data_IF_072975592131
#
_entry.id   IF_072975592131
#
_cell.length_a   1.000
_cell.length_b   1.000
_cell.length_c   1.000
_cell.angle_alpha   90.00
_cell.angle_beta   90.00
_cell.angle_gamma   90.00
#
_symmetry.space_group_name_H-M   'P 1'
#
loop_
_entity.id
_entity.type
_entity.pdbx_description
1 polymer ?
#
# COMPACT_ATOMS: atom_id res chain seq x y z
N UNK A 1 6.17 -12.80 11.21
CA UNK A 1 5.52 -13.47 10.32
C UNK A 1 6.15 -14.18 9.59
N UNK A 2 5.70 -15.70 9.61
CA UNK A 2 5.95 -16.87 8.81
C UNK A 2 5.71 -16.81 7.19
N UNK A 3 6.32 -17.43 6.11
CA UNK A 3 6.06 -17.30 4.59
C UNK A 3 4.46 -17.34 4.39
N UNK A 4 3.58 -18.37 5.28
CA UNK A 4 2.48 -18.42 4.94
C UNK A 4 1.51 -17.05 5.17
N UNK A 5 1.54 -17.17 6.16
CA UNK A 5 1.11 -15.46 7.39
C UNK A 5 1.35 -14.53 6.03
N UNK A 6 2.61 -14.14 5.81
CA UNK A 6 2.85 -12.98 4.51
C UNK A 6 2.14 -13.34 3.66
N UNK A 7 2.08 -14.41 2.81
CA UNK A 7 1.18 -14.52 1.30
C UNK A 7 0.12 -14.47 1.57
N UNK A 8 -0.76 -14.58 2.73
CA UNK A 8 -1.97 -14.27 3.40
C UNK A 8 -2.21 -13.13 3.56
N UNK A 9 -1.44 -12.25 3.88
CA UNK A 9 -1.42 -11.04 4.24
C UNK A 9 -1.54 -9.98 2.74
N UNK A 10 -0.22 -10.28 2.01
CA UNK A 10 0.32 -9.94 0.92
C UNK A 10 -0.66 -9.87 -0.69
N UNK A 11 -1.35 -11.37 -0.77
CA UNK A 11 -2.28 -11.20 -2.10
C UNK A 11 -3.38 -10.87 -2.01
N UNK A 12 -4.30 -10.75 -0.86
CA UNK A 12 -5.81 -10.37 -0.71
C UNK A 12 -5.61 -9.09 -0.31
N UNK A 13 -4.93 -8.19 0.51
CA UNK A 13 -4.79 -6.83 0.52
C UNK A 13 -4.44 -6.12 -0.73
N UNK A 14 -3.59 -6.90 -1.03
CA UNK A 14 -2.98 -6.13 -3.11
C UNK A 14 -4.25 -6.17 -4.02
N UNK A 15 -5.04 -7.41 -4.13
CA UNK A 15 -6.11 -7.11 -5.02
C UNK A 15 -7.22 -6.58 -4.41
N UNK A 16 -7.73 -6.76 -3.26
CA UNK A 16 -8.15 -5.30 -2.58
C UNK A 16 -8.13 -3.86 -3.11
N UNK A 17 -7.00 -3.98 -2.73
CA UNK A 17 -6.16 -2.19 -3.09
C UNK A 17 -6.70 -2.12 -4.50
N UNK A 18 -6.10 -2.72 -5.68
CA UNK A 18 -6.68 -2.72 -6.95
C UNK A 18 -7.92 -2.41 -6.84
N UNK A 19 -9.16 -3.49 -6.51
CA UNK A 19 -10.58 -3.45 -6.42
C UNK A 19 -11.36 -1.96 -6.20
N UNK A 20 -10.18 -1.46 -5.12
CA UNK A 20 -10.62 -0.01 -4.45
C UNK A 20 -10.23 0.74 -5.16
N UNK A 21 -8.95 0.79 -6.14
CA UNK A 21 -8.62 1.61 -7.15
C UNK A 21 -9.37 1.61 -8.10
N UNK A 22 -10.08 0.21 -8.89
CA UNK A 22 -11.36 0.28 -9.94
C UNK A 22 -12.48 0.63 -9.46
N UNK A 23 -12.95 1.49 -7.97
CA UNK A 23 -13.64 2.02 -7.46
C UNK A 23 -14.15 3.39 -8.04
N UNK A 24 -12.97 4.34 -7.62
CA UNK A 24 -12.50 5.36 -6.84
C UNK A 24 -11.52 5.95 -7.71
N UNK A 25 -10.75 5.55 -8.59
CA UNK A 25 -9.46 5.94 -9.31
C UNK A 25 -10.02 6.57 -10.53
N UNK A 26 -9.20 7.41 -11.49
CA UNK A 26 -9.22 8.36 -12.51
C UNK A 26 -9.77 7.00 -13.42
N UNK A 27 -11.10 6.98 -14.42
CA UNK A 27 -11.51 5.90 -15.39
C UNK A 27 -10.36 6.34 -16.00
N UNK A 28 -10.16 4.95 -16.62
CA UNK A 28 -9.42 5.19 -18.12
C UNK A 28 -7.62 5.30 -18.13
N UNK A 29 -7.33 5.40 -17.11
CA UNK A 29 -5.98 5.11 -16.76
C UNK A 29 -5.61 3.51 -16.13
N UNK A 30 -4.53 2.82 -16.72
CA UNK A 30 -4.09 1.51 -16.33
C UNK A 30 -3.80 1.63 -15.26
N UNK A 31 -3.70 1.22 -14.03
CA UNK A 31 -2.84 1.07 -12.85
C UNK A 31 -2.45 -0.81 -12.24
N UNK A 32 -1.02 -0.73 -12.27
CA UNK A 32 -0.26 -1.89 -12.20
C UNK A 32 0.36 -1.85 -11.39
N UNK A 33 1.26 -2.59 -10.40
CA UNK A 33 1.98 -2.57 -9.90
C UNK A 33 2.04 -3.55 -8.43
N UNK A 34 2.87 -3.81 -7.76
CA UNK A 34 3.36 -4.61 -6.26
C UNK A 34 3.03 -3.93 -5.17
N UNK A 35 2.43 -2.42 -5.70
CA UNK A 35 2.99 -1.48 -4.18
C UNK A 35 1.30 -1.50 -3.62
N UNK A 36 0.39 -1.74 -3.97
CA UNK A 36 -0.70 -2.22 -3.25
C UNK A 36 -0.26 -3.18 -1.94
N UNK A 37 -0.10 -4.30 -2.43
CA UNK A 37 0.57 -5.21 -1.75
C UNK A 37 2.15 -4.71 -0.43
N UNK A 38 2.69 -4.18 -1.20
CA UNK A 38 3.90 -3.47 -0.39
C UNK A 38 3.15 -2.75 0.93
N UNK A 39 2.46 -1.48 0.67
CA UNK A 39 1.50 -0.65 1.71
C UNK A 39 0.93 -2.03 2.62
N UNK A 40 0.14 -3.26 2.45
CA UNK A 40 -0.03 -3.82 3.27
C UNK A 40 0.73 -4.26 4.36
N UNK A 41 2.20 -4.62 3.71
CA UNK A 41 3.23 -4.80 4.73
C UNK A 41 3.78 -3.54 5.66
N UNK A 42 3.73 -2.62 5.46
CA UNK A 42 3.90 -1.51 6.21
C UNK A 42 2.69 -0.92 7.54
N UNK A 43 1.29 -1.60 6.96
CA UNK A 43 0.51 -1.77 7.93
C UNK A 43 0.50 -2.80 8.45
N UNK A 44 1.37 -4.24 8.12
CA UNK A 44 1.65 -5.11 9.41
C UNK A 44 2.80 -4.56 10.23
N UNK A 45 4.08 -4.24 9.63
CA UNK A 45 5.05 -3.48 10.36
C UNK A 45 4.43 -2.62 11.31
N UNK A 46 3.39 -1.92 10.93
CA UNK A 46 2.52 -0.76 12.23
C UNK A 46 2.04 -1.36 13.35
N UNK A 47 1.54 -2.39 12.96
CA UNK A 47 0.11 -2.70 13.91
C UNK A 47 1.45 -3.69 14.78
N UNK A 48 3.11 -3.97 14.51
CA UNK A 48 3.73 -5.65 15.29
C UNK A 48 4.39 -4.14 16.17
N UNK A 49 4.94 -3.02 15.91
CA UNK A 49 5.32 -2.11 16.33
C UNK A 49 4.64 -1.18 17.25
N UNK A 50 3.38 -1.14 16.88
CA UNK A 50 2.54 -0.69 18.59
C UNK A 50 2.28 -1.66 19.53
N UNK A 51 2.25 -3.17 18.56
CA UNK A 51 1.63 -4.31 19.61
C UNK A 51 2.98 -4.37 20.58
N UNK A 52 4.23 -4.27 20.13
CA UNK A 52 5.23 -4.50 21.44
C UNK A 52 6.11 -3.06 21.47
N UNK A 53 5.58 -1.98 21.39
CA UNK A 53 6.33 -1.00 21.71
C UNK A 53 7.19 0.04 22.64
N UNK A 54 7.11 -1.30 23.80
CA UNK A 54 7.58 -1.10 24.67
C UNK A 54 8.98 -2.12 25.21
N UNK A 55 8.93 -2.90 23.90
CA UNK A 55 9.86 -3.75 23.85
C UNK A 55 11.04 -3.64 22.96
N UNK A 56 10.63 -2.85 21.71
CA UNK A 56 11.14 -2.00 20.58
C UNK A 56 12.08 -1.08 20.98
N UNK A 57 13.22 -1.29 20.95
CA UNK A 57 14.52 -0.52 20.79
C UNK A 57 14.36 0.99 19.90
N UNK A 58 14.23 2.18 20.48
CA UNK A 58 13.72 3.40 19.47
C UNK A 58 12.77 3.08 18.82
N UNK A 59 11.38 2.33 18.83
CA UNK A 59 9.78 2.64 18.57
C UNK A 59 9.73 3.89 17.95
N UNK A 60 9.87 4.82 18.68
CA UNK A 60 9.45 6.27 18.18
C UNK A 60 10.22 6.71 16.75
N UNK A 61 11.28 6.48 16.94
CA UNK A 61 12.18 6.92 15.43
C UNK A 61 11.40 5.66 14.49
N UNK A 62 11.59 4.49 14.87
CA UNK A 62 10.76 3.35 14.00
C UNK A 62 9.42 3.90 12.97
N UNK A 63 9.05 4.44 14.01
CA UNK A 63 7.45 4.96 13.64
C UNK A 63 7.50 5.90 12.56
N UNK A 64 8.08 7.17 12.96
CA UNK A 64 8.76 8.31 11.81
C UNK A 64 9.15 7.80 10.88
N UNK A 65 10.18 6.53 10.65
CA UNK A 65 10.76 6.43 9.28
C UNK A 65 9.53 5.60 8.54
N UNK A 66 8.64 4.72 9.54
CA UNK A 66 7.92 4.17 8.81
C UNK A 66 6.47 5.19 8.32
N UNK A 67 6.27 6.09 8.54
CA UNK A 67 5.66 7.21 8.39
C UNK A 67 5.82 7.97 7.28
N UNK A 68 7.09 8.34 7.15
CA UNK A 68 7.81 8.30 6.40
C UNK A 68 7.74 8.05 4.58
N UNK A 69 8.06 6.65 4.81
CA UNK A 69 7.69 5.19 4.51
C UNK A 69 6.22 5.54 3.02
N UNK A 70 5.21 5.60 4.31
CA UNK A 70 3.57 5.90 4.23
C UNK A 70 3.38 6.90 3.05
N UNK A 71 3.82 7.87 3.81
CA UNK A 71 3.76 9.79 3.40
C UNK A 71 4.06 9.63 2.06
N UNK A 72 5.69 9.05 1.58
CA UNK A 72 6.47 9.43 0.19
C UNK A 72 5.79 8.06 -0.58
N UNK A 73 5.34 7.13 -0.23
CA UNK A 73 4.71 6.23 -1.23
C UNK A 73 3.46 6.94 -1.69
N UNK A 74 2.68 7.38 -1.02
CA UNK A 74 1.35 8.63 -0.88
C UNK A 74 1.30 9.71 -1.84
N UNK A 75 2.57 10.31 -2.17
CA UNK A 75 3.06 11.17 -2.39
C UNK A 75 3.45 10.96 -4.51
N UNK A 76 4.56 9.79 -4.61
CA UNK A 76 4.89 9.20 -5.60
C UNK A 76 3.43 8.86 -6.55
N UNK A 77 2.41 8.54 -5.56
CA UNK A 77 1.40 8.21 -5.95
C UNK A 77 -0.01 9.51 -6.67
N UNK A 78 0.81 10.75 -6.24
CA UNK A 78 0.48 11.30 -7.16
C UNK A 78 0.57 11.62 -9.06
N UNK A 79 1.51 10.73 -9.23
CA UNK A 79 2.24 10.52 -10.74
C UNK A 79 1.46 9.61 -11.23
N UNK A 80 0.93 10.18 -12.59
CA UNK A 80 0.18 9.29 -13.84
C UNK A 80 0.47 7.73 -13.50
N UNK A 81 -0.50 7.21 -13.60
CA UNK A 81 0.71 5.48 -13.43
C UNK A 81 0.19 4.84 -12.47
N UNK A 82 0.74 5.09 -11.30
CA UNK A 82 0.79 4.90 -9.73
C UNK A 82 -0.53 5.09 -9.21
N UNK A 83 -1.62 4.72 -8.17
CA UNK A 83 -2.42 4.67 -7.89
C UNK A 83 -3.01 4.67 -6.20
N UNK A 84 -3.03 5.47 -5.87
CA UNK A 84 -2.93 6.38 -4.20
C UNK A 84 -4.49 4.98 -3.66
N UNK A 85 -5.72 4.93 -4.00
CA UNK A 85 -6.57 4.39 -3.71
C UNK A 85 -6.03 2.64 -3.29
N UNK A 86 -4.81 2.49 -4.79
CA UNK A 86 -4.65 0.92 -4.55
C UNK A 86 -3.62 1.04 -2.84
N UNK A 87 -2.90 1.82 -2.80
CA UNK A 87 -2.11 2.35 -1.85
C UNK A 87 -2.53 2.06 -0.30
N UNK A 88 -3.85 2.96 -0.13
CA UNK A 88 -4.71 2.94 1.14
C UNK A 88 -5.84 1.74 0.91
N UNK A 89 -5.93 1.23 0.32
CA UNK A 89 -6.72 -0.27 0.36
C UNK A 89 -5.96 -1.55 0.89
N UNK A 90 -4.52 -1.55 -0.17
CA UNK A 90 -3.74 -2.32 0.68
C UNK A 90 -3.09 -2.22 2.19
N UNK A 91 -2.91 -1.15 2.32
CA UNK A 91 -2.70 -0.62 3.84
C UNK A 91 -4.05 -0.88 4.80
N UNK A 92 -5.19 -0.65 4.21
CA UNK A 92 -6.27 -0.29 5.26
C UNK A 92 -6.83 -2.26 5.66
N UNK A 93 -6.74 -2.86 4.32
CA UNK A 93 -7.02 -4.42 4.20
C UNK A 93 -5.67 -4.89 5.06
N UNK A 94 -4.49 -4.42 4.96
CA UNK A 94 -3.23 -4.97 5.98
C UNK A 94 -3.12 -4.70 7.41
N UNK A 95 -3.77 -3.92 7.72
CA UNK A 95 -4.35 -3.52 9.26
C UNK A 95 -5.04 -4.52 9.70
N UNK A 96 -6.22 -4.89 9.15
CA UNK A 96 -7.02 -5.88 9.41
C UNK A 96 -6.34 -7.56 9.41
N UNK A 97 -6.08 -7.55 8.31
CA UNK A 97 -5.34 -9.09 8.04
C UNK A 97 -4.14 -9.17 9.52
N UNK A 98 -3.02 -8.03 9.40
CA UNK A 98 -2.46 -8.45 10.40
C UNK A 98 -2.99 -8.85 11.89
N UNK A 99 -4.01 -8.12 12.33
CA UNK A 99 -4.61 -7.93 13.81
C UNK A 99 -5.10 -9.78 13.83
N UNK A 100 -5.64 -9.83 12.71
CA UNK A 100 -5.81 -11.71 12.49
C UNK A 100 -4.51 -12.30 13.02
N UNK A 101 -4.01 -12.50 11.65
CA UNK A 101 -2.75 -13.18 11.26
C UNK A 101 -1.71 -12.96 12.73
N UNK A 102 -1.48 -11.76 13.19
CA UNK A 102 -0.14 -11.75 13.91
C UNK A 102 -0.13 -12.71 15.66
N UNK A 103 0.78 -13.64 15.64
CA UNK A 103 0.49 -14.52 17.01
C UNK A 103 0.51 -13.52 18.50
N UNK A 104 -0.08 -12.52 18.91
CA UNK A 104 -0.23 -11.96 20.40
C UNK A 104 0.51 -12.89 21.90
N UNK A 105 0.80 -12.87 22.47
CA UNK A 105 1.58 -13.64 23.46
C UNK A 105 0.14 -12.80 24.65
N UNK A 106 -0.08 -13.83 25.23
CA UNK A 106 -1.16 -13.35 25.99
C UNK A 106 -1.08 -13.34 27.89
N UNK A 107 -0.73 -12.31 28.43
CA UNK A 107 -0.66 -13.34 30.29
C UNK A 107 -2.05 -13.76 30.93
N UNK A 108 -2.92 -13.39 30.66
CA UNK A 108 -4.17 -12.99 31.02
C UNK A 108 -5.66 -13.29 29.98
N UNK A 109 -6.38 -13.70 30.52
CA UNK A 109 -7.92 -14.88 30.45
C UNK A 109 -8.63 -13.26 29.63
N UNK A 110 -8.71 -12.64 30.48
CA UNK A 110 -9.34 -11.44 29.99
C UNK A 110 -8.57 -10.43 28.90
N UNK A 111 -7.83 -10.36 28.94
CA UNK A 111 -6.64 -10.03 27.60
C UNK A 111 -7.07 -10.75 26.36
N UNK A 112 -7.16 -11.87 26.98
CA UNK A 112 -7.21 -13.04 25.65
C UNK A 112 -8.61 -13.03 25.47
N UNK A 113 -9.64 -12.74 25.47
CA UNK A 113 -10.83 -12.08 25.57
C UNK A 113 -11.14 -11.07 24.69
N UNK A 114 -10.42 -9.72 24.79
CA UNK A 114 -10.74 -8.69 24.13
C UNK A 114 -10.14 -8.86 22.85
N UNK A 115 -8.77 -9.57 22.72
CA UNK A 115 -7.45 -9.78 21.46
C UNK A 115 -8.82 -10.92 20.35
N UNK A 116 -9.60 -11.84 21.13
CA UNK A 116 -10.07 -12.57 20.04
C UNK A 116 -11.53 -11.88 19.85
N UNK A 117 -12.24 -11.35 20.61
CA UNK A 117 -13.52 -10.29 20.05
C UNK A 117 -12.83 -9.03 18.88
N UNK A 118 -11.61 -8.63 19.02
CA UNK A 118 -10.88 -7.76 18.12
C UNK A 118 -10.81 -8.37 17.23
N UNK A 119 -10.11 -9.50 16.98
CA UNK A 119 -9.72 -10.54 15.68
C UNK A 119 -11.26 -10.60 14.92
N UNK A 120 -12.36 -11.19 15.71
CA UNK A 120 -13.50 -11.27 15.01
C UNK A 120 -14.20 -10.24 14.67
N UNK A 121 -14.10 -9.13 14.90
CA UNK A 121 -14.50 -7.84 14.66
C UNK A 121 -13.40 -7.27 12.90
N UNK A 122 -12.48 -7.73 13.34
CA UNK A 122 -11.63 -7.53 12.35
C UNK A 122 -11.86 -8.91 10.65
N UNK A 123 -11.97 -9.78 11.31
CA UNK A 123 -12.20 -10.77 10.35
C UNK A 123 -13.74 -10.22 9.37
N UNK A 124 -14.75 -9.86 10.59
CA UNK A 124 -16.09 -9.72 9.66
C UNK A 124 -16.04 -8.46 9.12
N UNK A 125 -15.13 -7.22 9.65
CA UNK A 125 -14.91 -6.05 8.90
C UNK A 125 -13.78 -6.36 7.77
N UNK A 126 -12.94 -6.93 7.45
CA UNK A 126 -11.90 -7.66 5.92
C UNK A 126 -12.94 -7.88 4.76
N UNK A 127 -13.96 -9.03 5.53
CA UNK A 127 -14.97 -9.19 4.54
C UNK A 127 -16.19 -8.74 4.31
N UNK A 128 -16.73 -7.91 5.17
CA UNK A 128 -17.38 -6.90 4.59
C UNK A 128 -17.16 -5.95 3.52
N UNK A 129 -15.55 -5.50 4.27
CA UNK A 129 -15.11 -4.93 3.02
C UNK A 129 -15.03 -4.99 2.21
N UNK A 130 -14.48 -6.41 1.86
CA UNK A 130 -13.93 -7.28 0.78
C UNK A 130 -15.13 -7.12 -0.29
N UNK A 131 -16.34 -7.84 0.32
CA UNK A 131 -17.57 -7.97 -0.20
C UNK A 131 -18.39 -6.70 -1.03
N UNK A 132 -18.42 -5.33 -0.24
CA UNK A 132 -18.88 -4.13 -0.44
C UNK A 132 -18.49 -3.66 -2.18
N UNK A 133 -17.13 -3.52 -2.36
CA UNK A 133 -16.30 -2.72 -2.39
C UNK A 133 -16.12 -3.66 -4.25
N UNK A 134 -16.12 -4.94 -3.94
CA UNK A 134 -16.26 -6.15 -5.27
C UNK A 134 -17.37 -6.01 -5.79
N UNK A 135 -18.88 -5.63 -4.90
CA UNK A 135 -19.58 -5.60 -5.45
C UNK A 135 -20.06 -4.18 -6.29
N UNK A 136 -19.53 -3.20 -4.98
CA UNK A 136 -19.50 -1.94 -5.56
C UNK A 136 -18.81 -1.42 -7.74
N UNK A 137 -17.42 -2.44 -7.69
CA UNK A 137 -16.89 -2.57 -8.70
C UNK A 137 -17.15 -2.85 -9.91
N UNK A 138 -18.44 -3.67 -9.54
CA UNK A 138 -19.55 -3.86 -10.88
C UNK A 138 -20.82 -3.19 -10.91
N UNK A 139 -21.03 -2.03 -10.32
CA UNK A 139 -21.94 -1.29 -10.62
C UNK A 139 -21.59 -0.09 -11.93
N UNK A 140 -22.40 0.20 -12.52
CA UNK A 140 -22.31 0.96 -13.38
C UNK A 140 -21.62 2.38 -13.53
N UNK A 141 -21.34 2.72 -11.81
CA UNK A 141 -21.14 4.45 -11.70
C UNK A 141 -20.54 4.01 -10.52
N UNK A 142 -19.64 3.55 -10.31
CA UNK A 142 -18.85 3.99 -8.47
C UNK A 142 -18.00 5.00 -7.82
N UNK A 143 -17.57 5.13 -8.99
CA UNK A 143 -17.05 6.81 -8.99
C UNK A 143 -17.97 8.28 -8.96
N UNK A 144 -19.04 8.20 -9.27
CA UNK A 144 -19.87 8.93 -9.60
C UNK A 144 -20.37 9.42 -7.85
N UNK A 145 -20.20 8.38 -6.90
CA UNK A 145 -20.33 9.19 -5.30
C UNK A 145 -19.26 9.68 -4.42
N UNK A 146 -17.79 9.89 -5.38
CA UNK A 146 -17.32 10.82 -4.52
C UNK A 146 -16.46 12.05 -5.51
N UNK A 147 -16.89 12.87 -6.00
CA UNK A 147 -16.37 14.19 -6.51
C UNK A 147 -14.78 15.03 -6.17
N UNK A 148 -14.44 14.10 -4.90
CA UNK A 148 -13.09 14.86 -4.59
C UNK A 148 -11.99 13.70 -4.84
N UNK A 149 -12.29 12.59 -4.77
CA UNK A 149 -11.71 11.12 -4.65
C UNK A 149 -10.64 11.63 -5.97
N UNK A 150 -10.86 11.68 -7.21
CA UNK A 150 -10.26 12.17 -8.10
C UNK A 150 -8.68 13.08 -7.69
N UNK A 151 -8.52 13.76 -6.73
CA UNK A 151 -7.79 14.28 -6.30
C UNK A 151 -6.46 13.69 -5.52
N UNK A 152 -7.06 12.52 -4.82
CA UNK A 152 -6.19 11.50 -4.64
C UNK A 152 -5.07 10.71 -5.18
N UNK A 153 -5.42 10.55 -6.38
CA UNK A 153 -4.51 10.14 -7.45
C UNK A 153 -4.10 10.94 -8.74
N UNK A 154 -4.56 12.50 -8.37
CA UNK A 154 -3.99 13.52 -9.03
C UNK A 154 -3.79 14.20 -8.54
N UNK A 155 -2.67 15.68 -8.60
CA UNK A 155 -3.08 17.14 -8.30
C UNK A 155 -2.85 18.09 -9.55
N UNK A 156 -4.19 18.78 -9.00
CA UNK A 156 -4.50 19.60 -9.71
C UNK A 156 -3.27 20.98 -10.34
N UNK A 157 -2.65 20.75 -11.76
CA UNK A 157 -1.62 21.82 -12.21
C UNK A 157 -2.22 22.29 -13.37
N UNK A 158 -1.37 23.22 -13.93
CA UNK A 158 -1.74 23.97 -15.49
C UNK A 158 -1.71 22.64 -16.59
N UNK A 159 -0.45 22.54 -16.39
CA UNK A 159 -0.05 21.42 -17.33
C UNK A 159 -1.04 19.84 -17.74
N UNK A 160 -2.08 19.31 -16.34
CA UNK A 160 -3.15 18.49 -16.89
C UNK A 160 -4.39 18.81 -16.57
N UNK A 161 -4.90 20.17 -17.19
CA UNK A 161 -6.39 20.40 -17.39
C UNK A 161 -7.12 19.81 -16.09
N UNK A 162 -7.22 20.17 -15.12
CA UNK A 162 -7.43 20.27 -13.63
C UNK A 162 -7.91 18.32 -13.06
N UNK A 163 -6.95 17.32 -13.46
CA UNK A 163 -7.28 16.30 -13.53
C UNK A 163 -8.95 16.21 -14.09
N UNK A 164 -9.27 16.25 -15.20
CA UNK A 164 -10.37 16.22 -15.65
C UNK A 164 -9.97 15.04 -16.82
N UNK A 165 -10.38 14.23 -17.22
CA UNK A 165 -10.12 13.44 -17.62
C UNK A 165 -10.82 11.73 -17.99
N UNK A 166 -12.07 11.30 -18.63
CA UNK A 166 -12.53 10.45 -18.55
C UNK A 166 -11.05 9.89 -19.25
N UNK A 167 -10.27 8.78 -19.25
CA UNK A 167 -9.26 8.06 -19.64
C UNK A 167 -9.52 7.68 -21.25
N UNK A 168 -8.86 7.83 -21.94
CA UNK A 168 -8.56 7.71 -23.37
C UNK A 168 -9.41 8.43 -23.91
N UNK A 169 -9.22 9.51 -24.42
CA UNK A 169 -10.31 9.96 -25.09
C UNK A 169 -9.33 9.30 -26.23
N UNK A 170 -9.95 8.56 -27.08
CA UNK A 170 -9.67 7.69 -28.79
C UNK A 170 -9.91 8.79 -29.29
N UNK A 171 -9.06 9.98 -29.62
CA UNK A 171 -9.12 10.41 -31.00
C UNK A 171 -8.82 9.86 -32.12
N UNK A 172 -9.93 9.36 -33.01
CA UNK A 172 -10.24 9.10 -33.66
C UNK A 172 -9.13 9.63 -35.14
N UNK A 173 -8.01 9.41 -35.03
CA UNK A 173 -7.34 10.42 -36.08
C UNK A 173 -7.56 9.84 -37.40
N UNK A 174 -8.52 10.51 -37.90
CA UNK A 174 -8.35 10.38 -39.74
C UNK A 174 -7.18 10.83 -40.14
N UNK A 175 -6.52 9.62 -40.22
CA UNK A 175 -5.05 9.73 -41.05
C UNK A 175 -5.29 10.35 -42.18
N UNK A 176 -4.86 11.27 -41.90
CA UNK A 176 -3.94 12.33 -43.41
C UNK A 176 -2.38 12.86 -43.12
N UNK A 177 -1.94 11.91 -43.47
CA UNK A 177 -0.17 11.74 -43.38
C UNK A 177 0.35 12.99 -43.42
N UNK A 178 0.96 13.82 -42.57
CA UNK A 178 2.17 14.64 -42.47
C UNK A 178 2.70 14.48 -40.89
N UNK A 179 3.69 14.42 -40.98
CA UNK A 179 4.94 14.12 -39.62
C UNK A 179 5.76 15.30 -39.65
N UNK A 180 5.42 15.85 -38.78
CA UNK A 180 7.04 16.09 -38.22
C UNK A 180 7.25 16.07 -36.76
N UNK A 181 8.38 15.54 -36.49
CA UNK A 181 8.76 15.00 -35.00
C UNK A 181 8.71 15.81 -34.15
N UNK A 182 8.86 15.49 -32.45
CA UNK A 182 9.79 15.87 -31.49
C UNK A 182 9.15 16.21 -30.28
N UNK A 183 9.78 15.44 -28.98
CA UNK A 183 9.14 15.26 -27.71
C UNK A 183 9.88 14.43 -26.96
N UNK A 184 10.95 14.77 -26.42
CA UNK A 184 11.42 13.67 -25.65
C UNK A 184 11.23 13.59 -24.56
N UNK A 185 10.70 12.79 -24.52
CA UNK A 185 10.36 12.12 -22.55
C UNK A 185 11.43 12.04 -21.63
N UNK A 186 11.98 13.48 -20.59
CA UNK A 186 12.71 13.00 -19.44
C UNK A 186 12.56 11.70 -18.58
N UNK A 187 13.38 10.48 -18.83
CA UNK A 187 12.82 9.64 -17.66
C UNK A 187 14.29 9.86 -16.44
N UNK A 188 14.39 11.03 -15.90
CA UNK A 188 15.96 11.31 -15.31
C UNK A 188 15.20 10.98 -13.90
N UNK A 189 14.00 10.67 -13.58
CA UNK A 189 13.74 10.48 -12.18
C UNK A 189 13.99 8.96 -11.31
N UNK A 190 13.89 7.91 -12.78
CA UNK A 190 14.21 6.91 -11.76
C UNK A 190 15.24 6.11 -11.18
N UNK A 191 16.25 6.72 -11.98
CA UNK A 191 17.56 6.58 -12.11
C UNK A 191 18.41 6.41 -10.37
N UNK A 192 17.98 7.61 -9.40
CA UNK A 192 18.43 8.18 -8.13
C UNK A 192 18.04 7.66 -7.33
N UNK A 193 16.91 6.86 -7.01
CA UNK A 193 15.86 6.88 -5.97
C UNK A 193 15.95 4.90 -5.92
N UNK A 194 15.84 4.07 -6.66
CA UNK A 194 16.32 2.87 -6.86
C UNK A 194 17.36 2.41 -5.94
N UNK A 195 18.44 3.09 -6.03
CA UNK A 195 19.53 2.29 -4.94
C UNK A 195 19.19 3.14 -3.94
N UNK A 196 18.83 3.64 -3.25
CA UNK A 196 18.24 4.96 -1.99
C UNK A 196 17.45 3.52 -1.11
N UNK A 197 16.42 3.02 -1.77
CA UNK A 197 15.80 2.54 -1.58
C UNK A 197 15.80 1.04 -1.39
N UNK A 198 16.68 -0.01 -1.97
CA UNK A 198 17.15 -1.20 -1.95
C UNK A 198 18.59 -1.05 -0.80
N UNK A 199 19.27 0.57 -0.96
CA UNK A 199 20.29 0.45 0.33
C UNK A 199 19.32 0.55 1.33
N UNK A 200 18.29 1.33 1.49
CA UNK A 200 17.96 0.96 3.42
C UNK A 200 16.70 -0.27 3.35
N UNK A 201 16.66 -1.12 2.73
CA UNK A 201 16.20 -2.31 2.89
C UNK A 201 17.13 -3.37 3.17
N UNK A 202 18.09 -3.22 2.04
CA UNK A 202 19.64 -4.15 2.74
C UNK A 202 19.75 -3.82 3.94
N UNK A 203 19.96 -2.59 4.71
CA UNK A 203 20.23 -2.28 5.68
C UNK A 203 19.26 -3.02 6.80
N UNK A 204 18.11 -2.61 6.84
CA UNK A 204 17.02 -3.56 7.82
C UNK A 204 17.33 -4.82 7.51
N UNK A 205 17.76 -5.67 6.33
CA UNK A 205 17.87 -6.68 6.48
C UNK A 205 19.54 -6.85 7.19
N UNK A 206 20.43 -6.59 6.63
CA UNK A 206 21.49 -6.75 7.37
C UNK A 206 21.83 -6.52 9.18
N UNK A 207 20.39 -5.69 9.78
CA UNK A 207 20.68 -5.19 10.83
C UNK A 207 19.69 -6.88 11.89
N UNK A 208 19.04 -7.08 11.33
CA UNK A 208 18.00 -8.37 11.77
C UNK A 208 19.14 -9.58 11.34
N UNK A 209 19.88 -9.86 10.69
CA UNK A 209 20.84 -10.85 10.56
C UNK A 209 22.07 -10.55 11.37
N UNK A 210 22.81 -9.19 11.74
CA UNK A 210 23.66 -8.94 12.80
C UNK A 210 23.05 -9.13 14.14
N UNK A 211 21.61 -9.20 14.42
CA UNK A 211 21.43 -8.96 15.93
C UNK A 211 20.87 -10.78 16.04
N UNK A 212 20.46 -11.60 14.71
CA UNK A 212 20.37 -12.81 15.06
C UNK A 212 22.11 -13.96 15.50
N UNK A 213 22.73 -13.12 14.61
CA UNK A 213 23.98 -13.84 14.79
C UNK A 213 24.63 -13.39 16.67
N UNK A 214 24.66 -12.21 17.10
CA UNK A 214 24.96 -11.78 18.26
C UNK A 214 24.09 -12.34 19.03
N UNK A 215 22.61 -12.69 19.20
CA UNK A 215 22.24 -13.86 20.28
C UNK A 215 22.70 -15.17 19.95
N UNK A 216 22.68 -15.53 18.90
CA UNK A 216 23.39 -17.11 18.73
C UNK A 216 25.04 -17.09 19.60
N UNK A 217 25.67 -16.37 19.42
CA UNK A 217 26.71 -16.28 19.75
C UNK A 217 26.98 -16.07 21.59
N UNK A 218 25.90 -15.97 21.94
CA UNK A 218 25.71 -15.85 23.74
C UNK A 218 24.94 -16.71 24.10
N UNK A 219 24.91 -17.41 23.52
CA UNK A 219 23.72 -19.00 23.88
C UNK A 219 25.13 -20.14 23.80
N UNK A 220 26.67 -20.31 23.17
CA UNK A 220 27.90 -21.16 23.03
C UNK A 220 29.04 -20.76 24.16
N UNK A 221 28.33 -20.47 25.12
CA UNK A 221 29.38 -19.97 26.40
C UNK A 221 28.60 -20.13 27.65
#
# INVERSE_FOLDING_TARGET
MGSIRFLMLYIPSGVFGFILGGNFSLVGQPSVGASGAIFSTYAAILVDLIAHWSIEHRAGRKLVFLLLEIVSGLLLGLIPGIDNFSHIGGFSMGLLLSIILFPVLHQSKTHQLSFYLIRLIALVGSLVMFIVLYLNFFKEDPAASCGWCRYLSCWPTASNNRCKGTGLTTTTRTITTTVPANGSSNQSGLIVILPILSRLVWEQLSFRWMAKNKVTNKLEI
#
